data_IF_068619263354
#
_entry.id   IF_068619263354
#
_cell.length_a   1.000
_cell.length_b   1.000
_cell.length_c   1.000
_cell.angle_alpha   90.00
_cell.angle_beta   90.00
_cell.angle_gamma   90.00
#
_symmetry.space_group_name_H-M   'P 1'
#
loop_
_entity.id
_entity.type
_entity.pdbx_description
1 polymer ?
#
# COMPACT_ATOMS: atom_id res chain seq x y z
N UNK A 1 11.58 30.36 9.93
CA UNK A 1 11.71 28.53 10.63
C UNK A 1 11.84 29.46 12.50
N UNK A 2 11.29 28.94 13.15
CA UNK A 2 11.43 29.06 14.67
C UNK A 2 13.00 28.39 15.12
N UNK A 3 13.89 28.82 16.03
CA UNK A 3 14.96 28.43 16.66
C UNK A 3 14.58 27.05 16.97
N UNK A 4 14.02 25.81 16.34
CA UNK A 4 13.77 24.43 17.25
C UNK A 4 12.28 24.14 16.30
N UNK A 5 12.48 22.72 16.46
CA UNK A 5 11.38 21.58 16.12
C UNK A 5 10.06 21.79 16.67
N UNK A 6 8.88 22.66 15.60
CA UNK A 6 7.76 23.06 16.05
C UNK A 6 7.09 23.24 14.80
N UNK A 7 5.58 22.53 14.60
CA UNK A 7 4.64 23.18 13.71
C UNK A 7 3.88 24.37 13.43
N UNK A 8 3.90 24.86 12.73
CA UNK A 8 3.06 26.56 12.46
C UNK A 8 1.52 26.18 11.76
N UNK A 9 0.83 26.92 12.06
CA UNK A 9 -0.28 26.96 11.17
C UNK A 9 -0.01 27.96 9.68
N UNK A 10 -0.20 27.52 9.31
CA UNK A 10 -0.44 27.84 7.57
C UNK A 10 -0.96 29.20 7.35
N UNK A 11 -0.84 30.05 7.30
CA UNK A 11 -1.04 31.08 6.79
C UNK A 11 -0.17 31.95 5.75
N UNK A 12 -0.52 33.24 5.31
CA UNK A 12 0.00 34.04 3.77
C UNK A 12 1.37 34.24 4.51
N UNK A 13 1.54 34.88 6.13
CA UNK A 13 2.94 35.13 6.86
C UNK A 13 3.77 33.78 6.42
N UNK A 14 3.30 32.75 7.52
CA UNK A 14 3.96 31.73 7.68
C UNK A 14 4.47 30.56 6.23
N UNK A 15 4.38 30.71 5.03
CA UNK A 15 4.23 30.28 3.92
C UNK A 15 4.96 31.34 3.01
N UNK A 16 5.22 32.25 3.69
CA UNK A 16 6.33 33.23 2.82
C UNK A 16 7.73 33.01 3.60
N UNK A 17 7.65 32.91 5.33
CA UNK A 17 8.53 32.43 5.82
C UNK A 17 9.37 31.15 5.58
N UNK A 18 8.06 29.67 5.35
CA UNK A 18 8.77 28.54 5.09
C UNK A 18 9.25 28.63 3.25
N UNK A 19 8.91 29.18 2.03
CA UNK A 19 9.94 29.85 1.31
C UNK A 19 11.22 30.54 1.21
N UNK A 20 11.55 31.39 2.21
CA UNK A 20 12.30 31.87 2.54
C UNK A 20 13.78 30.75 2.93
N UNK A 21 12.99 29.90 4.33
CA UNK A 21 13.87 29.03 4.59
C UNK A 21 14.16 27.78 3.53
N UNK A 22 13.01 27.22 2.89
CA UNK A 22 13.70 26.41 1.20
C UNK A 22 14.69 27.08 0.78
N UNK A 23 14.77 28.01 0.50
CA UNK A 23 15.71 28.62 -0.30
C UNK A 23 17.27 29.07 0.12
N UNK A 24 17.22 28.73 1.44
CA UNK A 24 18.43 29.27 2.09
C UNK A 24 18.97 27.88 2.65
N UNK A 25 18.32 26.33 2.37
CA UNK A 25 18.56 25.16 2.05
C UNK A 25 19.79 25.14 1.44
N UNK A 26 20.60 24.63 1.78
CA UNK A 26 21.85 24.20 1.34
C UNK A 26 22.41 22.30 1.16
N UNK A 27 22.37 21.36 -0.35
CA UNK A 27 22.31 20.34 -0.43
C UNK A 27 23.66 19.85 0.21
N UNK A 28 23.65 19.34 1.78
CA UNK A 28 24.92 18.80 2.00
C UNK A 28 24.42 17.30 3.02
N UNK A 29 25.42 16.91 3.09
CA UNK A 29 25.37 15.24 3.79
C UNK A 29 24.32 14.37 3.04
N UNK A 30 24.52 13.07 3.46
CA UNK A 30 23.57 11.96 3.02
C UNK A 30 22.38 11.46 3.42
N UNK A 31 21.63 10.59 3.11
CA UNK A 31 20.77 10.64 2.93
C UNK A 31 20.25 9.57 3.99
N UNK A 32 19.63 9.68 5.43
CA UNK A 32 19.52 9.04 6.79
C UNK A 32 17.98 9.55 7.13
N UNK A 33 17.05 8.55 6.32
CA UNK A 33 15.55 8.43 6.54
C UNK A 33 15.23 8.60 7.84
N UNK A 34 15.41 7.69 9.10
CA UNK A 34 15.51 7.35 10.09
C UNK A 34 15.51 8.62 10.77
N UNK A 35 15.74 9.41 10.49
CA UNK A 35 16.36 10.77 10.82
C UNK A 35 15.26 11.61 10.55
N UNK A 36 14.34 11.77 9.82
CA UNK A 36 13.46 12.47 9.00
C UNK A 36 11.81 11.91 9.52
N UNK A 37 11.66 10.38 9.72
CA UNK A 37 10.72 9.72 10.45
C UNK A 37 10.74 9.86 11.60
N UNK A 38 11.96 10.28 12.53
CA UNK A 38 12.12 11.18 14.19
C UNK A 38 11.92 12.20 14.25
N UNK A 39 11.89 13.00 13.07
CA UNK A 39 11.59 14.47 13.31
C UNK A 39 9.73 14.58 12.95
N UNK A 40 9.47 13.88 12.08
CA UNK A 40 8.44 14.02 11.97
C UNK A 40 7.16 13.70 12.85
N UNK A 41 7.64 12.46 13.80
CA UNK A 41 7.22 12.30 15.30
C UNK A 41 7.93 13.57 16.62
N UNK A 42 8.57 14.15 16.51
CA UNK A 42 8.84 15.32 17.36
C UNK A 42 7.72 16.51 17.34
N UNK A 43 7.90 16.52 15.36
CA UNK A 43 6.52 17.84 15.35
C UNK A 43 5.56 17.33 15.51
N UNK A 44 4.63 15.94 15.36
CA UNK A 44 3.31 15.63 15.72
C UNK A 44 3.40 16.00 17.30
N UNK A 45 4.70 15.39 18.19
CA UNK A 45 4.14 15.67 19.63
C UNK A 45 4.43 16.94 20.04
N UNK A 46 4.93 18.30 19.10
CA UNK A 46 4.51 19.36 19.21
C UNK A 46 2.94 19.95 19.33
N UNK A 47 2.17 19.26 18.95
CA UNK A 47 0.74 19.69 18.14
C UNK A 47 -0.53 18.64 18.61
N UNK A 48 -0.99 18.08 19.74
CA UNK A 48 -1.13 16.75 20.72
C UNK A 48 -2.52 16.60 20.08
N UNK A 49 -3.27 17.82 19.95
CA UNK A 49 -4.43 18.13 19.68
C UNK A 49 -4.67 18.10 18.14
N UNK A 50 -3.70 17.64 17.11
CA UNK A 50 -4.07 16.85 15.90
C UNK A 50 -4.05 15.87 15.89
N UNK A 51 -5.58 15.94 15.11
CA UNK A 51 -5.63 13.76 14.95
C UNK A 51 -5.03 13.36 13.78
N UNK A 52 -4.97 14.40 12.82
CA UNK A 52 -4.96 13.91 11.40
C UNK A 52 -3.22 14.09 11.08
N UNK A 53 -2.17 13.34 11.03
CA UNK A 53 -0.69 13.24 11.49
C UNK A 53 -0.24 12.90 9.74
N UNK A 54 0.34 13.38 8.91
CA UNK A 54 0.03 12.68 7.39
C UNK A 54 1.63 13.64 7.21
N UNK A 55 2.85 12.87 6.74
CA UNK A 55 3.86 12.81 6.19
C UNK A 55 4.39 12.70 5.00
N UNK A 56 4.67 13.60 3.88
CA UNK A 56 5.03 12.92 2.34
C UNK A 56 6.66 13.41 2.62
N UNK A 57 7.00 11.95 2.68
CA UNK A 57 8.58 11.77 2.13
C UNK A 57 9.38 12.07 0.90
N UNK A 58 9.72 12.82 0.90
CA UNK A 58 10.34 12.82 -0.88
C UNK A 58 12.51 12.72 -0.80
N UNK A 59 12.59 11.76 -1.26
CA UNK A 59 13.52 11.10 -1.62
C UNK A 59 14.46 11.08 -3.34
N UNK A 60 15.99 11.85 -3.32
CA UNK A 60 16.35 11.44 -4.89
C UNK A 60 17.58 10.56 -4.56
N UNK A 61 17.83 9.88 -3.16
CA UNK A 61 18.69 9.24 -3.19
C UNK A 61 18.76 7.93 -2.21
N UNK A 62 19.51 7.20 -2.24
CA UNK A 62 19.60 5.92 -1.35
C UNK A 62 19.50 6.31 0.41
N UNK A 63 19.06 5.44 0.31
CA UNK A 63 19.31 5.66 2.42
C UNK A 63 20.75 5.16 2.97
N UNK A 64 21.41 5.91 3.87
CA UNK A 64 22.79 5.75 3.79
C UNK A 64 23.00 5.24 5.01
N UNK A 65 22.01 4.65 5.81
CA UNK A 65 21.97 4.20 7.28
C UNK A 65 21.46 2.00 6.98
N UNK A 66 21.95 1.58 7.58
CA UNK A 66 21.78 0.46 8.37
C UNK A 66 20.41 -0.21 8.52
N UNK A 67 20.23 -1.19 7.47
CA UNK A 67 18.46 -1.55 7.26
C UNK A 67 17.50 -1.31 9.28
N UNK A 68 18.55 -2.18 10.01
CA UNK A 68 18.00 -2.35 11.48
C UNK A 68 17.80 -0.67 12.54
N UNK A 69 18.62 0.18 11.75
CA UNK A 69 18.10 1.50 12.23
C UNK A 69 16.72 2.16 11.64
N UNK A 70 16.73 1.96 10.47
CA UNK A 70 15.58 2.41 10.07
C UNK A 70 14.46 1.88 10.13
N UNK A 71 14.01 0.25 10.66
CA UNK A 71 13.44 -0.59 11.14
C UNK A 71 12.81 -0.28 12.57
N UNK A 72 13.52 0.46 12.98
CA UNK A 72 13.56 0.92 14.37
C UNK A 72 12.66 1.99 14.59
N UNK A 73 13.15 3.08 13.71
CA UNK A 73 12.47 4.33 13.26
C UNK A 73 11.21 4.36 12.55
N UNK A 74 10.61 3.09 11.55
CA UNK A 74 9.54 2.75 10.88
C UNK A 74 8.53 2.59 12.47
N UNK A 75 9.21 1.38 13.15
CA UNK A 75 8.51 1.15 14.36
C UNK A 75 8.15 1.91 15.20
N UNK A 76 8.21 3.01 15.75
CA UNK A 76 8.31 4.19 16.41
C UNK A 76 7.14 5.18 15.57
N UNK A 77 7.22 5.08 14.08
CA UNK A 77 6.32 6.14 13.60
C UNK A 77 4.67 5.18 13.34
N UNK A 78 4.85 3.97 13.34
CA UNK A 78 4.00 3.06 13.02
C UNK A 78 2.33 3.49 14.08
N UNK A 79 0.99 3.75 13.63
CA UNK A 79 0.16 3.76 14.19
C UNK A 79 0.11 5.08 14.97
N UNK A 80 1.26 5.69 14.84
CA UNK A 80 1.12 7.10 15.09
C UNK A 80 0.98 8.45 13.75
N UNK A 81 1.53 8.21 12.92
CA UNK A 81 1.25 9.01 11.70
C UNK A 81 1.45 8.24 10.48
N UNK A 82 0.78 8.83 9.13
CA UNK A 82 1.02 8.56 7.74
C UNK A 82 1.74 8.65 7.23
N UNK A 83 2.46 7.92 6.16
CA UNK A 83 3.43 8.64 5.05
C UNK A 83 3.23 8.44 3.97
N UNK A 84 2.95 9.18 3.01
CA UNK A 84 2.81 8.91 2.01
C UNK A 84 4.47 8.91 0.94
N UNK A 85 4.69 8.18 0.33
CA UNK A 85 6.27 8.60 -0.14
C UNK A 85 6.59 8.59 -1.50
N UNK A 86 7.52 9.05 -1.74
CA UNK A 86 7.81 9.73 -3.12
C UNK A 86 9.48 10.08 -3.35
N UNK A 87 9.77 8.86 -4.85
CA UNK A 87 11.27 9.10 -5.05
C UNK A 87 11.30 9.71 -6.38
N UNK A 88 12.47 10.95 -6.18
CA UNK A 88 12.75 11.41 -7.41
C UNK A 88 13.36 10.87 -8.42
N UNK A 89 13.63 10.69 -9.64
CA UNK A 89 14.70 10.35 -10.21
C UNK A 89 14.64 8.72 -10.23
N UNK A 90 16.36 8.32 -10.18
CA UNK A 90 15.88 6.94 -10.27
C UNK A 90 17.21 6.77 -9.22
N UNK A 91 17.64 7.35 -8.21
CA UNK A 91 18.85 6.95 -7.34
C UNK A 91 18.72 6.00 -5.97
N UNK A 92 17.16 5.65 -5.80
CA UNK A 92 16.66 5.62 -4.89
C UNK A 92 16.13 3.92 -4.91
N UNK A 93 15.85 3.01 -3.34
CA UNK A 93 15.32 1.90 -3.65
C UNK A 93 13.97 1.55 -3.12
N UNK A 94 12.77 1.48 -4.55
CA UNK A 94 11.28 0.93 -4.10
C UNK A 94 11.43 0.05 -3.12
N UNK A 95 11.57 -0.80 -3.04
CA UNK A 95 11.94 -1.72 -1.95
C UNK A 95 11.69 -1.11 -0.37
N UNK A 96 12.67 -0.07 -0.66
CA UNK A 96 13.27 0.36 0.64
C UNK A 96 11.88 1.64 1.75
N UNK A 97 11.36 2.47 0.30
CA UNK A 97 10.25 3.39 0.29
C UNK A 97 9.42 2.56 0.50
N UNK A 98 9.24 1.98 -0.14
CA UNK A 98 7.69 0.88 -0.36
C UNK A 98 7.63 0.31 1.70
N UNK A 99 8.56 -0.50 1.78
CA UNK A 99 8.41 -0.96 3.31
C UNK A 99 7.76 0.38 4.36
N UNK A 100 8.46 1.38 4.14
CA UNK A 100 7.58 2.86 4.97
C UNK A 100 6.50 3.36 4.65
N UNK A 101 6.59 3.36 3.54
CA UNK A 101 4.58 3.33 2.78
C UNK A 101 3.82 2.72 3.83
N UNK A 102 4.09 1.19 3.05
CA UNK A 102 3.09 0.02 3.72
C UNK A 102 3.42 0.51 5.22
N UNK A 103 4.55 0.27 6.16
CA UNK A 103 4.38 0.46 7.55
C UNK A 103 3.99 1.61 8.15
N UNK A 104 2.96 2.33 7.08
CA UNK A 104 2.77 4.02 7.77
C UNK A 104 1.53 4.49 7.35
N UNK A 105 0.89 3.30 6.28
CA UNK A 105 -0.26 3.29 5.80
C UNK A 105 -0.60 4.32 4.84
N UNK A 106 0.39 4.10 4.33
CA UNK A 106 0.84 5.32 2.74
C UNK A 106 1.25 4.49 1.46
N UNK A 107 1.24 5.63 0.26
CA UNK A 107 1.60 4.84 -0.38
C UNK A 107 2.91 5.19 -0.98
N UNK A 108 3.37 4.70 -2.59
CA UNK A 108 4.54 4.65 -2.89
C UNK A 108 4.81 5.35 -4.35
N UNK A 109 5.35 6.56 -4.77
CA UNK A 109 5.35 6.60 -6.52
C UNK A 109 6.83 6.93 -6.74
N UNK A 110 7.03 7.05 -8.28
CA UNK A 110 8.29 7.86 -8.78
C UNK A 110 7.82 8.65 -9.37
N UNK A 111 8.92 9.97 -9.20
CA UNK A 111 8.65 10.81 -9.89
C UNK A 111 9.62 11.33 -11.24
N UNK A 112 9.76 10.50 -12.21
CA UNK A 112 10.72 10.53 -12.91
C UNK A 112 11.29 11.85 -13.29
N UNK A 113 10.97 12.87 -13.45
CA UNK A 113 11.43 13.88 -14.27
C UNK A 113 11.00 14.75 -13.04
N UNK A 114 12.26 16.33 -12.57
CA UNK A 114 11.79 17.19 -12.25
C UNK A 114 10.70 18.43 -12.38
N UNK A 115 10.29 18.11 -13.66
CA UNK A 115 9.29 19.25 -13.86
C UNK A 115 7.92 18.52 -13.67
N UNK A 116 7.75 17.28 -13.69
CA UNK A 116 6.53 16.71 -12.75
C UNK A 116 6.35 16.70 -11.27
N UNK A 117 7.10 17.55 -10.56
CA UNK A 117 7.48 17.35 -9.25
C UNK A 117 6.29 18.95 -8.33
N UNK A 118 5.87 19.52 -9.17
CA UNK A 118 5.02 20.07 -8.81
C UNK A 118 3.41 19.84 -8.71
N UNK A 119 3.00 19.37 -9.66
CA UNK A 119 1.69 18.84 -10.08
C UNK A 119 1.65 17.73 -9.70
N UNK A 120 2.55 16.67 -8.95
CA UNK A 120 2.34 15.67 -8.08
C UNK A 120 2.09 16.00 -6.43
N UNK A 121 3.19 17.14 -6.04
CA UNK A 121 2.86 17.58 -5.04
C UNK A 121 1.73 18.11 -4.44
N UNK A 122 1.37 19.36 -5.56
CA UNK A 122 -0.26 19.72 -5.16
C UNK A 122 -1.44 18.84 -5.24
N UNK A 123 -0.97 17.57 -6.23
CA UNK A 123 -2.17 16.12 -6.30
C UNK A 123 -2.42 15.88 -4.73
N UNK A 124 -0.82 15.01 -4.03
CA UNK A 124 -0.70 14.81 -2.96
C UNK A 124 -1.24 15.43 -1.61
N UNK A 125 -1.05 16.91 -1.72
CA UNK A 125 -1.38 17.53 -0.58
C UNK A 125 -2.97 18.05 -0.80
N UNK A 126 -3.58 17.88 -1.72
CA UNK A 126 -5.20 18.08 -2.20
C UNK A 126 -5.72 16.67 -1.57
N UNK A 127 -5.33 15.48 -2.40
CA UNK A 127 -6.17 14.20 -1.22
C UNK A 127 -5.73 14.11 0.11
N UNK A 128 -3.77 14.71 0.63
CA UNK A 128 -3.98 14.60 2.04
C UNK A 128 -5.35 15.40 3.14
N UNK A 129 -5.90 16.88 2.30
CA UNK A 129 -6.42 17.48 3.01
C UNK A 129 -7.80 17.31 2.59
N UNK A 130 -8.14 15.94 1.63
CA UNK A 130 -9.78 15.99 1.40
C UNK A 130 -10.03 14.99 2.48
N UNK A 131 -9.14 14.43 3.23
CA UNK A 131 -9.16 13.32 4.40
C UNK A 131 -9.96 13.89 4.99
N UNK A 132 -11.13 13.33 5.71
CA UNK A 132 -12.33 13.90 6.27
C UNK A 132 -12.44 12.70 7.74
N UNK A 133 -11.76 11.45 7.66
CA UNK A 133 -11.47 10.83 8.52
C UNK A 133 -10.37 10.14 9.12
N UNK A 134 -9.86 10.31 10.24
CA UNK A 134 -8.49 9.84 10.80
C UNK A 134 -8.10 8.51 11.01
N UNK A 135 -9.18 8.33 12.18
CA UNK A 135 -8.81 6.57 12.47
C UNK A 135 -9.95 6.17 12.09
N UNK A 136 -10.23 5.18 10.86
CA UNK A 136 -11.15 3.85 10.45
C UNK A 136 -10.19 2.77 10.27
N UNK A 137 -11.01 1.54 11.33
CA UNK A 137 -10.76 0.26 11.81
C UNK A 137 -11.56 -0.29 10.84
N UNK A 138 -11.02 -1.78 10.41
CA UNK A 138 -11.85 -2.46 9.91
C UNK A 138 -11.86 -3.74 11.46
N UNK A 139 -13.40 -3.83 11.94
CA UNK A 139 -13.00 -5.00 12.49
C UNK A 139 -13.88 -6.23 12.01
N UNK A 140 -12.70 -6.86 12.73
CA UNK A 140 -13.69 -8.24 12.20
C UNK A 140 -13.67 -9.10 13.26
N UNK A 141 -15.01 -9.89 13.78
CA UNK A 141 -15.01 -11.07 14.47
C UNK A 141 -15.52 -12.30 13.82
N UNK A 142 -14.77 -13.59 14.31
CA UNK A 142 -15.04 -14.33 14.02
C UNK A 142 -15.67 -15.36 14.83
N UNK A 143 -16.52 -16.40 15.13
CA UNK A 143 -16.80 -17.26 15.88
C UNK A 143 -15.74 -18.25 16.66
N UNK A 144 -15.93 -18.62 17.93
CA UNK A 144 -15.06 -19.23 18.62
C UNK A 144 -14.64 -20.42 17.93
N UNK A 145 -13.26 -21.31 17.91
CA UNK A 145 -12.81 -22.21 17.38
C UNK A 145 -12.18 -21.47 15.53
N UNK A 146 -12.59 -20.45 15.04
CA UNK A 146 -12.34 -19.97 13.96
C UNK A 146 -11.04 -19.52 13.77
N UNK A 147 -9.98 -18.91 12.35
CA UNK A 147 -9.11 -18.48 12.41
C UNK A 147 -9.09 -17.59 11.59
N UNK A 148 -9.34 -16.12 11.22
CA UNK A 148 -9.11 -15.32 10.55
C UNK A 148 -7.52 -15.16 10.39
N UNK A 149 -7.44 -15.96 8.74
CA UNK A 149 -6.03 -16.53 8.01
C UNK A 149 -5.32 -15.17 7.64
N UNK A 150 -6.04 -14.41 7.00
CA UNK A 150 -5.80 -12.87 6.61
C UNK A 150 -6.80 -11.88 6.39
N UNK A 151 -6.63 -10.32 6.51
CA UNK A 151 -7.01 -9.60 6.43
C UNK A 151 -6.15 -8.33 5.19
N UNK A 152 -6.84 -8.23 4.06
CA UNK A 152 -5.78 -7.35 3.13
C UNK A 152 -6.76 -6.43 2.57
N UNK A 153 -6.34 -5.19 2.32
CA UNK A 153 -7.02 -4.61 1.21
C UNK A 153 -6.99 -5.01 -0.43
N UNK A 154 -7.36 -4.69 -0.95
CA UNK A 154 -7.39 -5.09 -2.16
C UNK A 154 -7.71 -3.81 -3.22
N UNK A 155 -8.27 -2.71 -2.73
CA UNK A 155 -8.58 -1.61 -3.13
C UNK A 155 -7.88 -0.33 -2.80
N UNK A 156 -7.61 0.85 -2.62
CA UNK A 156 -6.95 1.07 -4.48
C UNK A 156 -5.72 -0.14 -4.61
N UNK A 157 -5.08 -0.26 -3.68
CA UNK A 157 -3.77 -0.89 -3.51
C UNK A 157 -3.75 -2.15 -2.56
N UNK A 158 -2.97 -3.34 -2.91
CA UNK A 158 -2.67 -4.34 -2.30
C UNK A 158 -1.79 -4.17 -0.99
N UNK A 159 -2.50 -3.97 0.09
CA UNK A 159 -1.85 -3.97 1.24
C UNK A 159 -1.90 -5.42 2.53
N UNK A 160 -1.12 -6.31 3.27
CA UNK A 160 -1.72 -6.68 3.66
C UNK A 160 -1.72 -6.53 5.34
N UNK A 161 -2.89 -6.50 6.06
CA UNK A 161 -3.29 -5.88 7.42
C UNK A 161 -3.19 -7.02 8.47
N UNK A 162 -2.59 -8.59 8.20
CA UNK A 162 -2.83 -9.78 9.05
C UNK A 162 -1.86 -9.27 10.11
N UNK A 163 -0.85 -9.01 9.93
CA UNK A 163 0.14 -8.78 11.05
C UNK A 163 -0.30 -7.65 11.95
N UNK A 164 -1.36 -6.63 11.70
CA UNK A 164 -1.63 -5.41 12.33
C UNK A 164 -2.60 -5.50 13.15
N UNK A 165 -3.29 -6.45 13.41
CA UNK A 165 -4.00 -6.45 14.36
C UNK A 165 -4.06 -6.66 15.70
N UNK A 166 -5.12 -5.85 16.39
CA UNK A 166 -5.17 -5.51 17.72
C UNK A 166 -6.40 -6.27 18.43
N UNK A 167 -6.48 -6.46 19.30
CA UNK A 167 -7.71 -7.35 20.03
C UNK A 167 -7.75 -6.12 20.60
N UNK A 168 -10.01 -6.00 20.21
CA UNK A 168 -10.90 -5.78 20.82
C UNK A 168 -11.58 -6.47 21.94
N UNK A 169 -11.03 -7.76 21.51
CA UNK A 169 -11.87 -9.35 22.53
C UNK A 169 -11.79 -9.85 21.63
N UNK A 170 -11.97 -11.31 22.85
CA UNK A 170 -11.34 -12.78 22.27
C UNK A 170 -11.28 -13.09 20.79
N UNK A 171 -12.85 -12.40 20.48
CA UNK A 171 -13.00 -13.31 18.98
C UNK A 171 -13.52 -11.88 18.24
N UNK A 172 -12.51 -10.83 18.29
CA UNK A 172 -12.80 -9.30 17.86
C UNK A 172 -11.62 -9.36 17.72
N UNK A 173 -10.92 -8.93 16.32
CA UNK A 173 -9.76 -8.22 15.87
C UNK A 173 -10.13 -6.64 15.15
N UNK A 174 -8.96 -6.05 15.52
CA UNK A 174 -9.51 -4.48 14.99
C UNK A 174 -7.92 -4.07 13.77
N UNK A 175 -7.95 -3.89 12.62
CA UNK A 175 -6.97 -3.68 11.78
C UNK A 175 -7.38 -2.11 11.21
N UNK A 176 -6.15 -1.41 11.28
CA UNK A 176 -6.14 0.43 10.97
C UNK A 176 -6.10 -0.26 9.21
N UNK A 177 -6.65 0.83 8.74
CA UNK A 177 -7.05 1.50 7.06
C UNK A 177 -6.43 2.35 7.36
N UNK A 178 -5.99 3.51 7.75
CA UNK A 178 -5.64 4.45 7.71
C UNK A 178 -6.77 6.05 7.50
N UNK A 179 -6.31 7.45 7.15
CA UNK A 179 -7.29 7.88 6.94
C UNK A 179 -8.06 8.04 5.81
N UNK A 180 -9.20 8.42 5.75
CA UNK A 180 -10.07 8.33 4.48
C UNK A 180 -10.75 9.60 3.93
N UNK A 181 -10.39 9.63 2.64
CA UNK A 181 -11.29 11.18 2.12
C UNK A 181 -12.75 10.18 1.47
N UNK A 182 -13.15 10.95 0.64
CA UNK A 182 -14.48 10.34 -0.07
C UNK A 182 -14.46 9.69 -0.90
N UNK A 183 -13.52 8.21 -0.48
CA UNK A 183 -13.48 7.53 -1.57
C UNK A 183 -14.20 5.61 -1.08
N UNK A 184 -13.97 4.85 -2.16
CA UNK A 184 -13.56 3.12 -1.70
C UNK A 184 -12.41 2.29 -1.66
N UNK A 185 -12.70 1.53 -0.74
CA UNK A 185 -11.73 0.58 -0.68
C UNK A 185 -12.57 -0.83 -0.62
N UNK A 186 -12.01 -1.47 -1.25
CA UNK A 186 -12.13 -3.13 -1.15
C UNK A 186 -11.66 -3.96 0.16
N UNK A 187 -11.67 -4.68 0.74
CA UNK A 187 -11.27 -5.85 1.90
C UNK A 187 -11.65 -7.33 1.52
N UNK A 188 -10.05 -7.70 1.23
CA UNK A 188 -10.59 -9.58 1.43
C UNK A 188 -10.29 -10.02 2.93
N UNK A 189 -11.42 -10.52 3.39
CA UNK A 189 -11.24 -11.31 4.89
C UNK A 189 -11.11 -12.94 4.47
N UNK A 190 -10.09 -13.26 4.91
CA UNK A 190 -10.26 -14.99 4.88
C UNK A 190 -10.35 -15.84 5.86
N UNK A 191 -11.88 -16.51 6.48
CA UNK A 191 -11.65 -17.06 7.46
C UNK A 191 -11.65 -18.43 7.76
N UNK A 192 -10.59 -19.33 8.06
CA UNK A 192 -10.79 -20.68 8.58
C UNK A 192 -11.86 -21.17 8.95
N UNK A 193 -12.77 -21.77 9.16
CA UNK A 193 -13.96 -22.68 9.90
C UNK A 193 -13.78 -23.61 10.80
N UNK A 194 -14.09 -24.12 11.54
CA UNK A 194 -14.11 -25.28 12.18
C UNK A 194 -15.23 -26.18 10.87
N UNK A 195 -14.85 -27.82 10.44
CA UNK A 195 -15.73 -28.27 9.80
C UNK A 195 -16.97 -28.83 11.10
N UNK A 196 -18.12 -28.86 10.13
CA UNK A 196 -19.85 -29.26 10.42
C UNK A 196 -20.37 -29.67 9.79
N UNK A 197 -21.32 -30.41 10.35
CA UNK A 197 -22.07 -31.58 9.47
C UNK A 197 -23.03 -30.86 8.37
N UNK A 198 -22.96 -31.49 7.08
CA UNK A 198 -23.56 -31.00 6.07
C UNK A 198 -25.28 -30.27 6.35
N UNK A 199 -25.26 -29.26 5.62
CA UNK A 199 -26.59 -28.98 5.72
C UNK A 199 -26.58 -27.52 6.94
N UNK A 200 -25.46 -27.61 7.91
CA UNK A 200 -25.70 -26.54 9.02
C UNK A 200 -25.09 -25.32 8.65
N UNK A 201 -25.35 -24.28 8.55
CA UNK A 201 -25.34 -22.91 8.62
C UNK A 201 -24.73 -21.91 10.03
N UNK A 202 -24.04 -21.45 9.64
CA UNK A 202 -23.38 -20.54 11.12
C UNK A 202 -22.41 -18.95 10.33
N UNK A 203 -22.79 -18.20 11.45
CA UNK A 203 -21.78 -16.85 11.07
C UNK A 203 -20.84 -17.11 10.98
N UNK A 204 -19.89 -16.72 9.75
CA UNK A 204 -18.24 -17.18 9.62
C UNK A 204 -17.76 -16.05 10.07
N UNK A 205 -18.39 -14.49 9.98
CA UNK A 205 -17.45 -13.29 10.02
C UNK A 205 -18.59 -12.37 10.18
N UNK A 206 -18.36 -11.28 11.10
CA UNK A 206 -18.86 -10.10 11.09
C UNK A 206 -17.88 -8.88 10.52
N UNK A 207 -17.86 -8.36 9.54
CA UNK A 207 -16.85 -7.23 9.68
C UNK A 207 -17.68 -5.58 9.37
N UNK A 208 -16.51 -5.05 10.31
CA UNK A 208 -17.37 -3.60 10.53
C UNK A 208 -16.28 -2.69 10.17
N UNK A 209 -16.89 -1.77 9.81
CA UNK A 209 -16.07 -0.17 10.27
C UNK A 209 -16.16 0.37 11.21
N UNK A 210 -15.53 1.16 11.65
CA UNK A 210 -15.59 1.67 12.89
C UNK A 210 -14.20 3.22 13.15
N UNK A 211 -15.35 4.02 13.66
CA UNK A 211 -13.84 5.57 14.13
C UNK A 211 -14.68 5.71 15.64
N UNK A 212 -13.08 4.70 16.20
CA UNK A 212 -13.14 5.00 17.47
C UNK A 212 -14.04 4.25 18.06
N UNK A 213 -14.84 4.26 18.70
CA UNK A 213 -15.61 2.90 19.35
C UNK A 213 -17.42 3.02 19.01
N UNK A 214 -17.17 3.61 17.69
CA UNK A 214 -18.48 4.08 16.84
C UNK A 214 -18.48 3.09 15.78
N UNK A 215 -19.62 2.12 15.58
CA UNK A 215 -19.62 1.15 14.61
C UNK A 215 -20.45 1.92 13.44
N UNK A 216 -19.90 2.21 12.35
CA UNK A 216 -20.68 3.01 10.93
C UNK A 216 -21.18 2.05 10.19
N UNK A 217 -20.54 1.05 9.99
CA UNK A 217 -21.30 -0.08 8.60
C UNK A 217 -20.94 -1.21 9.05
N UNK A 218 -21.73 -2.22 8.83
CA UNK A 218 -21.48 -3.66 9.31
C UNK A 218 -21.79 -4.33 8.44
N UNK A 219 -21.24 -5.91 7.42
CA UNK A 219 -21.71 -6.57 7.07
C UNK A 219 -21.63 -7.92 7.86
N UNK A 220 -22.26 -8.97 7.29
CA UNK A 220 -22.46 -10.50 8.32
C UNK A 220 -22.21 -11.45 6.99
N UNK A 221 -21.36 -12.56 7.06
CA UNK A 221 -20.65 -13.83 5.98
C UNK A 221 -21.42 -14.67 6.96
N UNK A 222 -22.31 -15.62 6.39
CA UNK A 222 -22.82 -17.18 6.34
C UNK A 222 -21.92 -17.74 5.71
N UNK A 223 -21.69 -19.15 6.32
CA UNK A 223 -21.18 -20.05 5.50
C UNK A 223 -22.10 -21.39 5.91
N UNK A 224 -22.12 -22.06 4.36
CA UNK A 224 -23.08 -23.46 4.92
C UNK A 224 -22.07 -24.60 4.56
N UNK A 225 -22.49 -25.35 5.23
CA UNK A 225 -21.69 -26.78 4.75
C UNK A 225 -22.29 -27.79 3.63
N UNK A 226 -22.13 -27.88 2.51
CA UNK A 226 -22.71 -28.78 1.42
C UNK A 226 -21.62 -29.28 0.82
N UNK A 227 -21.74 -30.89 0.38
CA UNK A 227 -20.89 -31.97 -0.54
C UNK A 227 -21.66 -31.53 -2.00
N UNK A 228 -22.25 -30.48 -2.44
CA UNK A 228 -22.29 -30.34 -3.40
C UNK A 228 -21.04 -29.30 -4.11
N UNK A 229 -20.15 -30.26 -5.26
CA UNK A 229 -18.79 -29.78 -5.46
C UNK A 229 -19.56 -28.19 -6.76
N UNK A 230 -20.33 -28.44 -6.93
CA UNK A 230 -20.66 -27.09 -8.03
C UNK A 230 -20.41 -25.63 -7.52
N UNK A 231 -21.56 -25.91 -5.80
CA UNK A 231 -21.49 -24.67 -4.86
C UNK A 231 -19.55 -24.04 -4.13
N UNK A 232 -19.23 -25.80 -3.54
CA UNK A 232 -18.33 -25.65 -2.86
C UNK A 232 -16.75 -25.05 -3.73
N UNK A 233 -16.51 -25.53 -5.37
CA UNK A 233 -16.03 -25.46 -5.85
C UNK A 233 -16.15 -23.70 -6.82
N UNK A 234 -16.96 -23.37 -6.30
CA UNK A 234 -17.55 -21.99 -7.27
C UNK A 234 -16.62 -21.04 -6.28
N UNK A 235 -16.05 -20.12 -7.00
CA UNK A 235 -15.22 -18.68 -6.35
C UNK A 235 -15.95 -17.54 -7.00
N UNK A 236 -16.25 -16.94 -6.55
CA UNK A 236 -16.74 -15.33 -6.37
C UNK A 236 -16.19 -14.69 -7.38
N UNK A 237 -16.17 -14.19 -8.12
CA UNK A 237 -15.65 -13.42 -9.19
C UNK A 237 -14.91 -12.42 -9.14
N UNK A 238 -15.74 -11.82 -8.06
CA UNK A 238 -14.62 -10.27 -7.05
C UNK A 238 -13.73 -10.73 -6.67
N UNK A 239 -14.22 -11.62 -6.09
CA UNK A 239 -13.03 -12.61 -4.91
C UNK A 239 -11.75 -13.27 -5.86
N UNK A 240 -11.95 -13.88 -7.23
CA UNK A 240 -11.16 -14.34 -8.22
C UNK A 240 -9.88 -12.85 -8.50
N UNK A 241 -10.81 -12.32 -9.11
CA UNK A 241 -10.49 -10.21 -9.76
C UNK A 241 -9.08 -10.65 -8.43
N UNK A 242 -9.89 -10.11 -7.78
CA UNK A 242 -8.84 -9.34 -6.33
C UNK A 242 -7.71 -10.39 -6.48
N UNK A 243 -8.01 -11.77 -6.19
CA UNK A 243 -7.10 -12.68 -5.96
C UNK A 243 -5.47 -12.53 -6.91
N UNK A 244 -6.02 -12.37 -8.15
CA UNK A 244 -5.40 -12.12 -9.45
C UNK A 244 -4.28 -11.13 -9.33
N UNK A 245 -5.10 -9.93 -8.85
CA UNK A 245 -4.45 -8.36 -8.48
C UNK A 245 -3.37 -8.61 -7.46
N UNK A 246 -4.11 -9.64 -6.62
CA UNK A 246 -2.79 -9.77 -5.46
C UNK A 246 -1.62 -10.39 -6.02
N UNK A 247 -1.87 -11.52 -6.47
CA UNK A 247 -0.56 -12.15 -7.49
C UNK A 247 -0.18 -11.49 -8.36
N UNK A 248 -0.50 -10.50 -9.50
CA UNK A 248 0.05 -9.88 -10.23
C UNK A 248 1.17 -8.96 -9.48
N UNK A 249 0.44 -8.31 -8.39
CA UNK A 249 1.51 -7.21 -7.47
C UNK A 249 3.13 -8.18 -7.35
N UNK A 250 2.63 -9.58 -6.86
CA UNK A 250 3.52 -10.40 -6.50
C UNK A 250 4.57 -10.85 -7.40
N UNK A 251 3.98 -11.35 -8.54
CA UNK A 251 4.69 -11.81 -9.64
C UNK A 251 5.85 -10.52 -10.26
N UNK A 252 5.06 -9.10 -10.17
CA UNK A 252 5.45 -7.92 -10.78
C UNK A 252 7.15 -8.30 -10.33
N UNK A 253 7.01 -8.09 -8.48
CA UNK A 253 7.70 -7.70 -8.22
C UNK A 253 9.10 -9.04 -8.05
N UNK A 254 8.42 -9.88 -7.92
CA UNK A 254 9.78 -11.29 -7.95
C UNK A 254 10.31 -11.50 -9.14
N UNK A 255 9.78 -10.82 -10.10
CA UNK A 255 10.06 -10.80 -11.49
C UNK A 255 11.49 -9.51 -12.22
N UNK A 256 10.88 -8.50 -11.26
CA UNK A 256 12.19 -7.34 -10.97
C UNK A 256 13.36 -8.01 -10.49
N UNK A 257 13.22 -8.05 -9.22
CA UNK A 257 13.82 -8.87 -8.62
C UNK A 257 15.10 -9.96 -9.10
N UNK A 258 14.62 -11.26 -9.61
CA UNK A 258 15.29 -11.54 -10.15
C UNK A 258 15.69 -11.47 -11.46
N UNK A 259 15.00 -10.19 -12.20
CA UNK A 259 15.69 -9.31 -13.48
C UNK A 259 17.37 -8.91 -12.72
N UNK A 260 17.04 -7.91 -11.32
CA UNK A 260 18.21 -7.53 -11.14
C UNK A 260 18.95 -8.36 -10.23
N UNK A 261 19.03 -10.01 -9.57
CA UNK A 261 20.12 -10.21 -9.63
C UNK A 261 20.49 -11.41 -10.88
N UNK A 262 19.94 -11.33 -11.80
CA UNK A 262 20.67 -11.88 -13.29
C UNK A 262 19.98 -12.77 -13.83
N UNK A 263 18.88 -13.30 -12.72
CA UNK A 263 18.37 -15.01 -13.42
C UNK A 263 17.36 -14.26 -14.43
N UNK A 264 17.46 -14.15 -15.62
CA UNK A 264 16.65 -14.02 -16.66
C UNK A 264 15.47 -15.33 -17.08
N UNK A 265 16.01 -16.75 -16.88
CA UNK A 265 14.85 -17.34 -16.57
C UNK A 265 13.51 -17.40 -15.86
N UNK A 266 13.88 -16.86 -14.41
CA UNK A 266 12.87 -16.69 -13.12
C UNK A 266 12.33 -15.30 -13.85
N UNK A 267 13.25 -14.45 -14.45
CA UNK A 267 12.74 -13.33 -14.53
C UNK A 267 11.66 -13.23 -15.83
N UNK A 268 11.77 -14.27 -16.54
CA UNK A 268 11.03 -14.22 -18.27
C UNK A 268 10.00 -14.51 -17.86
N UNK A 269 9.89 -15.70 -16.43
CA UNK A 269 8.86 -16.43 -16.46
C UNK A 269 7.36 -15.70 -15.46
N UNK A 270 7.75 -14.94 -14.58
CA UNK A 270 7.65 -14.44 -13.73
C UNK A 270 6.70 -13.33 -14.23
N UNK A 271 7.49 -12.14 -14.81
CA UNK A 271 6.73 -11.38 -15.73
C UNK A 271 5.80 -11.65 -16.89
N UNK A 272 5.92 -13.26 -17.31
CA UNK A 272 5.02 -13.80 -18.46
C UNK A 272 3.70 -13.69 -17.72
N UNK A 273 3.78 -14.32 -16.55
CA UNK A 273 2.36 -14.07 -15.36
C UNK A 273 2.21 -13.42 -15.17
N UNK A 274 2.66 -12.12 -14.72
CA UNK A 274 2.47 -10.74 -15.05
C UNK A 274 1.56 -10.07 -16.00
N UNK A 275 2.26 -10.43 -17.25
CA UNK A 275 1.02 -10.09 -18.74
C UNK A 275 0.23 -10.99 -18.41
N UNK A 276 -0.07 -12.23 -18.32
CA UNK A 276 -1.11 -12.57 -18.18
C UNK A 276 -2.47 -12.32 -17.28
N UNK A 277 -1.99 -12.35 -16.18
CA UNK A 277 -2.76 -11.74 -14.95
C UNK A 277 -3.00 -10.31 -14.92
N UNK A 278 -2.65 -9.33 -16.11
CA UNK A 278 -2.81 -8.05 -15.92
C UNK A 278 -3.94 -8.10 -17.11
N UNK A 279 -3.75 -9.15 -18.24
CA UNK A 279 -4.92 -8.96 -19.19
C UNK A 279 -6.37 -9.47 -18.77
N UNK A 280 -5.92 -11.00 -17.95
CA UNK A 280 -7.00 -11.68 -17.56
C UNK A 280 -8.04 -9.89 -16.32
N UNK A 281 -7.30 -9.47 -15.53
CA UNK A 281 -7.83 -8.54 -14.67
C UNK A 281 -8.11 -7.53 -14.84
N UNK A 282 -8.04 -6.90 -16.42
CA UNK A 282 -8.17 -5.58 -17.15
C UNK A 282 -7.22 -4.65 -16.26
N UNK A 283 -6.19 -5.28 -15.86
CA UNK A 283 -5.08 -4.14 -15.29
C UNK A 283 -4.34 -3.12 -16.35
N UNK A 284 -5.29 -2.12 -16.99
CA UNK A 284 -4.64 -1.62 -18.20
C UNK A 284 -2.96 -0.80 -18.13
N UNK A 285 -3.40 -0.10 -16.37
CA UNK A 285 -2.11 0.55 -16.04
C UNK A 285 -0.98 -0.75 -15.78
N UNK A 286 -0.58 -1.69 -15.27
CA UNK A 286 -0.09 -2.57 -15.37
C UNK A 286 0.25 -3.27 -16.43
N UNK A 287 -0.44 -3.34 -17.79
CA UNK A 287 0.01 -3.59 -19.36
C UNK A 287 0.62 -3.20 -19.67
N UNK A 288 0.65 -1.34 -19.64
CA UNK A 288 1.27 -0.28 -20.22
C UNK A 288 2.70 -0.30 -19.75
N UNK A 289 2.80 -0.13 -18.25
CA UNK A 289 4.33 -0.46 -17.70
C UNK A 289 4.97 -1.70 -18.57
N UNK A 290 4.52 -2.59 -17.91
CA UNK A 290 4.85 -4.36 -18.34
C UNK A 290 5.76 -4.18 -19.85
N UNK A 291 4.49 -3.67 -21.15
CA UNK A 291 5.13 -3.52 -22.02
C UNK A 291 6.58 -2.73 -22.06
N UNK A 292 6.58 -1.80 -21.58
CA UNK A 292 8.15 -1.01 -21.50
C UNK A 292 9.51 -1.57 -20.91
N UNK A 293 8.92 -2.89 -19.78
CA UNK A 293 10.24 -4.14 -19.88
C UNK A 293 10.73 -5.01 -20.39
N UNK A 294 8.84 -5.70 -20.74
CA UNK A 294 9.30 -6.98 -21.20
C UNK A 294 8.30 -6.53 -23.18
N UNK A 295 9.05 -7.69 -24.26
CA UNK A 295 8.30 -7.66 -25.58
C UNK A 295 7.52 -9.07 -25.44
N UNK A 296 5.97 -8.63 -25.82
CA UNK A 296 4.83 -9.73 -25.33
C UNK A 296 4.54 -10.19 -26.55
N UNK A 297 4.95 -11.51 -26.58
CA UNK A 297 4.34 -12.46 -27.46
C UNK A 297 3.30 -12.78 -27.57
N UNK A 298 2.62 -13.44 -26.61
CA UNK A 298 1.44 -13.66 -26.13
C UNK A 298 0.85 -13.54 -25.21
N UNK A 299 0.13 -12.62 -24.56
CA UNK A 299 -0.51 -12.31 -23.94
C UNK A 299 -1.17 -13.25 -23.08
N UNK A 300 -2.42 -13.98 -23.22
CA UNK A 300 -2.88 -14.97 -23.55
C UNK A 300 -2.29 -16.34 -22.45
N UNK A 301 -0.89 -16.75 -23.48
CA UNK A 301 -0.04 -17.85 -22.99
C UNK A 301 1.00 -17.28 -21.77
N UNK A 302 1.08 -15.84 -21.45
CA UNK A 302 1.92 -15.06 -20.79
C UNK A 302 3.47 -15.37 -21.68
N UNK A 303 3.49 -15.55 -22.41
CA UNK A 303 4.69 -15.61 -23.38
C UNK A 303 5.67 -14.61 -23.53
N UNK A 304 6.46 -13.63 -22.78
CA UNK A 304 7.06 -12.66 -22.92
C UNK A 304 8.82 -12.67 -23.40
N UNK A 305 9.24 -11.69 -24.01
CA UNK A 305 11.33 -11.82 -23.82
C UNK A 305 11.46 -10.64 -23.30
N UNK A 306 12.39 -10.58 -22.13
CA UNK A 306 12.58 -9.46 -21.52
C UNK A 306 13.91 -8.54 -22.77
N UNK A 307 13.45 -6.89 -22.10
CA UNK A 307 14.07 -5.95 -23.36
C UNK A 307 15.46 -6.34 -23.01
N UNK A 308 16.41 -6.14 -24.45
CA UNK A 308 18.18 -5.68 -23.75
C UNK A 308 18.40 -4.53 -23.08
N UNK A 309 17.54 -3.66 -23.36
CA UNK A 309 18.09 -1.96 -23.00
C UNK A 309 16.62 -1.61 -21.94
N UNK A 310 16.11 -1.51 -21.02
CA UNK A 310 14.78 -0.78 -20.00
C UNK A 310 15.76 0.22 -19.27
N UNK A 311 15.28 1.47 -19.66
CA UNK A 311 15.07 2.76 -18.77
C UNK A 311 15.05 2.09 -17.45
N UNK A 312 15.50 2.35 -16.44
CA UNK A 312 15.64 2.66 -15.06
C UNK A 312 14.44 2.87 -14.33
N UNK A 313 14.34 4.04 -14.72
CA UNK A 313 12.68 4.71 -14.31
C UNK A 313 11.44 4.32 -14.93
N UNK A 314 11.85 3.47 -15.80
CA UNK A 314 10.27 2.29 -16.36
C UNK A 314 10.47 1.21 -15.66
N UNK A 315 11.53 0.60 -15.06
CA UNK A 315 11.62 -0.62 -14.02
C UNK A 315 10.99 -0.05 -12.68
N UNK A 316 11.15 0.87 -12.09
CA UNK A 316 10.76 1.44 -10.76
C UNK A 316 9.68 2.13 -11.03
N UNK A 317 9.24 2.06 -12.27
CA UNK A 317 7.90 2.98 -12.58
C UNK A 317 6.59 1.81 -12.61
N UNK A 318 7.15 0.62 -12.77
CA UNK A 318 6.31 -0.32 -13.10
C UNK A 318 6.46 -1.21 -11.68
N UNK A 319 7.53 -1.59 -10.98
CA UNK A 319 7.58 -1.70 -9.25
C UNK A 319 7.23 -0.64 -8.81
N UNK A 320 6.85 0.50 -8.39
CA UNK A 320 6.12 1.08 -7.64
C UNK A 320 5.03 0.68 -8.22
N UNK A 321 4.04 0.94 -8.99
CA UNK A 321 2.70 0.64 -9.30
C UNK A 321 2.38 -1.02 -9.12
N UNK A 322 3.16 -1.70 -9.25
CA UNK A 322 2.68 -2.81 -8.89
C UNK A 322 1.45 -3.16 -7.89
N UNK A 323 1.41 -2.57 -7.00
CA UNK A 323 0.40 -2.96 -5.58
C UNK A 323 -0.72 -2.04 -6.05
N UNK A 324 -0.98 -0.96 -7.15
CA UNK A 324 -2.07 -0.43 -7.09
C UNK A 324 -2.96 -1.66 -8.14
N UNK A 325 -4.34 -1.49 -7.63
CA UNK A 325 -5.04 -2.37 -8.29
C UNK A 325 -6.56 -1.89 -9.19
N UNK A 326 -7.22 -1.94 -10.06
CA UNK A 326 -8.66 -1.83 -10.52
C UNK A 326 -9.56 -2.55 -10.20
N UNK A 327 -10.90 -1.77 -10.14
CA UNK A 327 -12.36 -2.30 -9.51
C UNK A 327 -12.69 -3.38 -11.05
N UNK A 328 -12.91 -4.35 -10.28
CA UNK A 328 -14.58 -5.09 -11.47
C UNK A 328 -14.91 -4.09 -11.98
N UNK A 329 -14.77 -4.67 -13.11
CA UNK A 329 -15.99 -3.95 -14.42
C UNK A 329 -17.13 -4.70 -14.03
N UNK A 330 -18.25 -4.15 -13.92
CA UNK A 330 -19.73 -4.53 -14.18
C UNK A 330 -19.70 -4.79 -15.59
#
# INVERSE_FOLDING_TARGET
>A
VRSGPGMVRMDDRTRGEGARAINALSAAGGTVISTWLDLAGTLFASVPEVTQRHVLLLTDGENNEPASVLDAAIRRATNYYQADCRGAGTDWKVSEIRRIAQALLGTVDIIPEPAQMEAQFQEIMRASMSRGVSDAQLRVWAPQGAQVVFVRQVLPTVEDLTARRTAVNDLTGAYPTGAWSDETRDYHVSVRLPAKALGQEQLAARVQIAIGDDVKAQGLVKAKWSSDDNLTARIDSQVAHYTGQTELAAVIQEGLAAKSAGNEELATTKLGRAVQLAAETGNDEATAKLRKVVDVQDAEAGTVRLKKAVEKADEMALDTASTKTTRVRK
#
